data_IF_296753211847
#
_entry.id   IF_296753211847
#
_cell.length_a   1.000
_cell.length_b   1.000
_cell.length_c   1.000
_cell.angle_alpha   90.00
_cell.angle_beta   90.00
_cell.angle_gamma   90.00
#
_symmetry.space_group_name_H-M   'P 1'
#
loop_
_entity.id
_entity.type
_entity.pdbx_description
1 polymer ?
#
# COMPACT_ATOMS: atom_id res chain seq x y z
N UNK A 1 -0.91 -39.28 -39.27
CA UNK A 1 -0.02 -40.74 -38.38
C UNK A 1 1.16 -40.19 -38.26
N UNK A 2 1.44 -39.74 -36.78
CA UNK A 2 2.73 -40.19 -36.63
C UNK A 2 2.89 -39.81 -34.99
N UNK A 3 2.65 -40.91 -33.49
CA UNK A 3 2.08 -41.19 -32.62
C UNK A 3 3.68 -41.43 -31.95
N UNK A 4 4.14 -40.31 -30.98
CA UNK A 4 5.04 -40.52 -30.13
C UNK A 4 4.74 -40.40 -29.09
N UNK A 5 5.18 -42.04 -28.10
CA UNK A 5 4.50 -42.18 -27.01
C UNK A 5 5.84 -42.27 -25.90
N UNK A 6 5.58 -42.36 -24.37
CA UNK A 6 7.07 -42.25 -23.44
C UNK A 6 7.34 -40.76 -22.86
N UNK A 7 6.92 -40.78 -21.75
CA UNK A 7 6.76 -41.47 -20.86
C UNK A 7 6.96 -40.70 -18.68
N UNK A 8 5.99 -40.66 -18.40
CA UNK A 8 5.75 -39.73 -17.44
C UNK A 8 6.01 -40.99 -16.14
N UNK A 9 7.82 -40.18 -15.87
CA UNK A 9 8.25 -41.10 -14.08
C UNK A 9 7.97 -40.03 -12.81
N UNK A 10 7.08 -40.89 -12.53
CA UNK A 10 6.30 -40.31 -10.80
C UNK A 10 7.63 -41.20 -9.94
N UNK A 11 8.86 -40.26 -9.26
CA UNK A 11 9.22 -41.23 -8.43
C UNK A 11 9.04 -40.36 -7.23
N UNK A 12 8.17 -41.55 -5.88
CA UNK A 12 7.83 -41.56 -5.26
C UNK A 12 8.76 -42.06 -3.67
N UNK A 13 8.95 -40.58 -3.30
CA UNK A 13 10.12 -41.59 -2.24
C UNK A 13 10.12 -41.01 -0.79
N UNK A 14 9.06 -42.31 -0.28
CA UNK A 14 8.95 -42.33 1.21
C UNK A 14 9.80 -42.54 2.15
N UNK A 15 10.26 -42.03 3.36
CA UNK A 15 11.56 -42.12 3.77
C UNK A 15 10.72 -42.16 5.09
N UNK A 16 10.47 -43.43 6.04
CA UNK A 16 10.05 -43.99 7.18
C UNK A 16 11.13 -44.28 8.39
N UNK A 17 11.23 -43.94 9.48
CA UNK A 17 11.74 -44.10 10.77
C UNK A 17 12.97 -44.17 11.10
N UNK A 18 13.12 -43.24 11.74
CA UNK A 18 13.84 -44.15 13.31
C UNK A 18 13.46 -43.39 14.82
N UNK A 19 12.52 -43.73 15.85
CA UNK A 19 12.33 -43.23 16.87
C UNK A 19 13.72 -44.26 17.69
N UNK A 20 14.41 -43.35 18.15
CA UNK A 20 15.62 -43.79 19.20
C UNK A 20 15.71 -43.12 20.57
N UNK A 21 14.73 -43.46 21.39
CA UNK A 21 15.33 -43.20 23.13
C UNK A 21 16.58 -43.85 23.23
N UNK A 22 17.23 -43.11 23.88
CA UNK A 22 18.49 -43.17 25.08
C UNK A 22 18.67 -42.39 26.35
N UNK A 23 18.08 -43.28 27.44
CA UNK A 23 18.12 -42.31 28.78
C UNK A 23 19.36 -41.35 29.46
N UNK A 24 19.55 -40.58 29.79
CA UNK A 24 20.23 -40.04 31.27
C UNK A 24 21.79 -40.44 31.26
N UNK A 25 22.37 -39.36 31.46
CA UNK A 25 23.72 -39.61 32.00
C UNK A 25 23.66 -37.71 32.68
N UNK A 26 24.44 -37.88 34.19
CA UNK A 26 24.31 -36.96 34.76
C UNK A 26 25.67 -35.73 35.02
N UNK A 27 24.97 -34.19 35.69
CA UNK A 27 26.11 -33.79 36.59
C UNK A 27 27.24 -32.84 35.99
N UNK A 28 27.63 -31.63 36.65
CA UNK A 28 26.92 -30.68 37.30
C UNK A 28 27.10 -29.50 37.26
N UNK A 29 26.08 -28.36 38.10
CA UNK A 29 26.22 -26.88 37.73
C UNK A 29 27.65 -25.99 37.35
N UNK A 30 27.08 -25.47 36.54
CA UNK A 30 27.95 -23.97 36.62
C UNK A 30 27.16 -23.08 36.17
N UNK A 31 26.56 -21.91 37.05
CA UNK A 31 25.79 -20.91 37.45
C UNK A 31 26.70 -19.88 36.46
N UNK A 32 26.25 -19.09 35.49
CA UNK A 32 26.43 -18.06 34.57
C UNK A 32 25.49 -17.38 35.16
N UNK A 33 25.25 -16.42 35.77
CA UNK A 33 24.30 -15.17 35.76
C UNK A 33 23.68 -14.67 34.21
N UNK A 34 22.69 -14.17 33.35
CA UNK A 34 22.48 -13.72 32.76
C UNK A 34 23.01 -12.71 32.77
N UNK A 35 24.16 -11.88 31.34
CA UNK A 35 24.05 -10.84 31.05
C UNK A 35 22.73 -10.24 30.84
N UNK A 36 21.92 -9.39 31.24
CA UNK A 36 20.24 -8.84 30.95
C UNK A 36 20.33 -7.97 29.50
N UNK A 37 19.88 -8.99 28.65
CA UNK A 37 19.82 -8.33 26.74
C UNK A 37 19.12 -7.29 26.71
N UNK A 38 19.94 -6.36 26.31
CA UNK A 38 19.52 -5.08 25.92
C UNK A 38 17.86 -5.44 24.77
N UNK A 39 17.10 -4.77 25.83
CA UNK A 39 15.39 -4.47 25.63
C UNK A 39 15.72 -3.97 23.86
N UNK A 40 15.61 -5.14 22.92
CA UNK A 40 15.39 -4.71 21.84
C UNK A 40 14.02 -4.55 21.50
N UNK A 41 13.97 -2.86 21.27
CA UNK A 41 12.62 -1.95 20.91
C UNK A 41 11.23 -3.36 20.27
N UNK A 42 10.97 -3.69 20.96
CA UNK A 42 9.51 -4.86 20.34
C UNK A 42 8.81 -3.90 20.15
N UNK A 43 8.93 -3.22 18.80
CA UNK A 43 8.18 -2.25 17.76
C UNK A 43 7.19 -3.53 17.58
N UNK A 44 5.34 -3.44 17.78
CA UNK A 44 4.62 -4.17 17.81
C UNK A 44 4.34 -4.11 15.79
N UNK A 45 5.13 -5.69 15.59
CA UNK A 45 4.74 -5.91 13.92
C UNK A 45 3.31 -5.92 14.47
N UNK A 46 2.06 -5.62 13.57
CA UNK A 46 0.70 -5.41 13.29
C UNK A 46 0.70 -6.67 12.12
N UNK A 47 0.09 -8.12 12.95
CA UNK A 47 -0.12 -9.20 11.78
C UNK A 47 -1.02 -9.16 11.23
N UNK A 48 -1.87 -8.11 10.93
CA UNK A 48 -3.24 -8.22 10.30
C UNK A 48 -3.03 -9.15 9.38
N UNK A 49 -3.74 -9.85 8.77
CA UNK A 49 -3.58 -10.54 7.50
C UNK A 49 -4.49 -9.44 6.59
N UNK A 50 -5.29 -9.30 6.66
CA UNK A 50 -6.32 -8.22 5.99
C UNK A 50 -6.37 -6.54 7.01
N UNK A 51 -6.44 -6.03 5.54
CA UNK A 51 -7.02 -4.17 6.25
C UNK A 51 -7.67 -4.29 6.84
N UNK A 52 -8.55 -3.07 7.44
CA UNK A 52 -9.34 -3.08 8.16
C UNK A 52 -10.33 -2.19 7.16
N UNK A 53 -11.64 -2.62 6.56
CA UNK A 53 -12.07 -1.94 5.05
C UNK A 53 -13.55 -1.47 6.24
N UNK A 54 -13.69 0.10 6.23
CA UNK A 54 -14.18 0.90 7.04
C UNK A 54 -14.31 2.26 6.78
N UNK A 55 -15.51 2.98 5.93
CA UNK A 55 -15.89 4.48 5.63
C UNK A 55 -15.71 5.62 7.28
N UNK A 56 -14.41 5.75 7.80
CA UNK A 56 -14.68 6.84 8.66
C UNK A 56 -14.05 8.18 8.36
N UNK A 57 -14.34 9.09 8.88
CA UNK A 57 -13.50 10.66 8.89
C UNK A 57 -12.09 10.08 9.26
N UNK A 58 -11.31 11.54 8.37
CA UNK A 58 -9.73 11.76 8.71
C UNK A 58 -9.37 11.39 10.20
N UNK A 59 -8.68 10.72 10.53
CA UNK A 59 -8.16 10.81 12.24
C UNK A 59 -7.13 11.93 11.61
N UNK A 60 -6.47 13.24 13.41
CA UNK A 60 -6.29 14.24 13.28
C UNK A 60 -4.52 14.25 12.38
N UNK A 61 -4.25 13.55 12.88
CA UNK A 61 -2.60 13.03 12.08
C UNK A 61 -2.66 13.10 10.40
N UNK A 62 -3.59 12.36 10.37
CA UNK A 62 -3.78 12.46 8.98
C UNK A 62 -4.60 12.88 7.88
N UNK A 63 -5.42 14.26 8.93
CA UNK A 63 -5.84 15.51 8.31
C UNK A 63 -4.89 16.48 7.93
N UNK A 64 -3.92 16.67 9.31
CA UNK A 64 -2.82 17.32 9.17
C UNK A 64 -2.11 17.25 8.39
N UNK A 65 -1.57 15.66 7.83
CA UNK A 65 -0.54 15.21 6.92
C UNK A 65 -1.29 15.47 5.25
N UNK A 66 -2.80 15.48 5.28
CA UNK A 66 -3.27 15.32 3.94
C UNK A 66 -3.77 16.38 3.10
N UNK A 67 -3.98 17.19 4.37
CA UNK A 67 -4.32 18.82 3.90
C UNK A 67 -3.04 19.98 3.20
N UNK A 68 -3.15 20.16 1.87
CA UNK A 68 -2.25 21.44 1.73
C UNK A 68 -2.40 21.41 -0.45
N UNK A 69 -1.10 21.93 -0.49
CA UNK A 69 -1.32 21.90 -2.47
C UNK A 69 0.19 21.13 -2.17
N UNK A 70 -0.18 20.60 -2.96
CA UNK A 70 0.66 18.66 -4.18
C UNK A 70 0.98 18.76 -4.79
N UNK A 71 2.52 18.75 -5.16
CA UNK A 71 3.39 18.79 -6.42
C UNK A 71 3.28 17.05 -6.98
N UNK A 72 3.13 16.75 -8.23
CA UNK A 72 3.38 15.52 -8.84
C UNK A 72 4.88 15.05 -8.80
N UNK A 73 5.58 14.93 -8.14
CA UNK A 73 7.19 14.68 -7.90
C UNK A 73 8.07 13.84 -8.90
N UNK A 74 7.05 12.51 -8.98
CA UNK A 74 8.42 11.52 -9.91
C UNK A 74 6.87 10.28 -10.00
N UNK A 75 6.87 9.60 -11.02
CA UNK A 75 6.43 8.72 -11.61
C UNK A 75 7.11 7.24 -11.24
N UNK A 76 6.04 6.45 -10.05
CA UNK A 76 6.89 5.47 -9.11
C UNK A 76 6.96 4.19 -10.01
N UNK A 77 5.69 4.20 -11.36
CA UNK A 77 5.64 2.71 -11.95
C UNK A 77 4.26 2.60 -12.50
N UNK A 78 3.61 1.11 -12.55
CA UNK A 78 2.43 0.81 -12.84
C UNK A 78 2.16 -0.36 -11.73
N UNK A 79 0.23 -0.48 -11.67
CA UNK A 79 -0.28 -1.63 -11.23
C UNK A 79 -0.55 -2.46 -11.98
N UNK A 80 -0.64 -3.48 -11.34
CA UNK A 80 -0.80 -4.57 -12.42
C UNK A 80 -2.41 -4.77 -13.18
N UNK A 81 -2.80 -4.20 -12.61
CA UNK A 81 -4.47 -4.57 -13.44
C UNK A 81 -4.64 -3.97 -14.53
N UNK A 82 -3.61 -3.22 -15.35
CA UNK A 82 -3.92 -2.33 -16.48
C UNK A 82 -2.27 -2.15 -17.36
N UNK A 83 -2.69 -2.22 -18.42
CA UNK A 83 -1.30 -1.90 -19.29
C UNK A 83 -1.37 -0.75 -20.02
N UNK A 84 -1.34 0.80 -18.99
CA UNK A 84 -1.31 1.81 -18.81
C UNK A 84 0.58 2.14 -19.51
N UNK A 85 1.00 1.46 -19.03
CA UNK A 85 2.33 1.41 -19.98
C UNK A 85 2.76 0.98 -21.37
N UNK A 86 1.82 0.47 -21.69
CA UNK A 86 1.47 0.45 -23.36
C UNK A 86 1.15 1.84 -23.84
N UNK A 87 -0.14 2.43 -23.65
CA UNK A 87 -0.80 3.90 -23.97
C UNK A 87 0.34 4.81 -23.86
N UNK A 88 0.66 4.65 -22.15
CA UNK A 88 1.72 5.82 -21.67
C UNK A 88 2.61 5.41 -20.76
N UNK A 89 3.86 4.70 -21.82
CA UNK A 89 5.10 4.28 -21.38
C UNK A 89 5.56 5.38 -19.80
N UNK A 90 5.56 6.23 -20.22
CA UNK A 90 6.24 7.41 -18.88
C UNK A 90 5.19 8.12 -18.16
N UNK A 91 4.11 7.23 -18.04
CA UNK A 91 3.02 7.78 -17.30
C UNK A 91 2.26 8.56 -17.83
N UNK A 92 0.93 9.34 -17.46
CA UNK A 92 0.48 9.82 -17.82
C UNK A 92 0.69 11.51 -17.62
N UNK A 93 0.91 12.47 -18.36
CA UNK A 93 1.62 14.21 -18.35
C UNK A 93 1.46 14.83 -16.97
N UNK A 94 1.63 14.21 -15.88
CA UNK A 94 1.23 14.99 -14.76
C UNK A 94 2.51 15.87 -13.53
N UNK A 95 3.67 15.20 -14.27
CA UNK A 95 4.85 15.79 -13.45
C UNK A 95 5.08 16.78 -13.72
N UNK A 96 5.10 17.76 -12.43
CA UNK A 96 5.07 19.01 -11.76
C UNK A 96 3.98 19.94 -11.94
N UNK A 97 2.79 19.16 -12.31
CA UNK A 97 1.42 19.20 -11.69
C UNK A 97 0.61 19.46 -10.36
N UNK A 98 -0.41 20.39 -10.24
CA UNK A 98 -0.66 20.22 -8.76
C UNK A 98 -2.30 19.90 -8.47
N UNK A 99 -1.88 19.29 -7.91
CA UNK A 99 -3.72 19.09 -6.70
C UNK A 99 -3.85 20.07 -5.43
N UNK A 100 -4.97 20.47 -5.22
CA UNK A 100 -5.28 21.08 -3.90
C UNK A 100 -6.17 20.54 -3.07
N UNK A 101 -6.06 20.15 -1.64
CA UNK A 101 -6.45 19.19 -1.22
C UNK A 101 -6.70 20.02 0.31
N UNK A 102 -7.93 20.88 0.22
CA UNK A 102 -8.03 21.23 1.80
C UNK A 102 -9.30 20.79 2.66
N UNK A 103 -9.46 21.39 3.47
CA UNK A 103 -10.67 20.94 4.66
C UNK A 103 -12.08 21.42 4.00
N UNK A 104 -11.84 22.59 2.81
CA UNK A 104 -13.55 22.85 2.40
C UNK A 104 -13.26 23.12 0.74
N UNK A 105 -12.18 22.46 0.66
CA UNK A 105 -12.09 21.80 -0.70
C UNK A 105 -11.09 21.05 -1.49
N UNK A 106 -11.42 20.34 -2.57
CA UNK A 106 -10.83 19.42 -3.75
C UNK A 106 -9.99 20.36 -4.79
N UNK A 107 -9.16 20.16 -5.40
CA UNK A 107 -9.01 20.55 -6.79
C UNK A 107 -8.31 19.49 -7.76
N UNK A 108 -8.37 18.52 -8.94
CA UNK A 108 -7.19 18.12 -9.21
C UNK A 108 -7.04 18.81 -10.82
N UNK A 109 -7.91 20.00 -10.82
CA UNK A 109 -7.47 20.82 -12.18
C UNK A 109 -6.36 21.50 -12.42
N UNK A 110 -5.36 21.35 -11.52
CA UNK A 110 -3.93 21.49 -11.93
C UNK A 110 -3.38 20.05 -12.66
N UNK A 111 -3.93 18.91 -13.03
CA UNK A 111 -4.17 18.01 -13.76
C UNK A 111 -3.93 18.18 -15.37
N UNK A 112 -3.05 19.54 -15.94
CA UNK A 112 -4.00 20.03 -17.09
C UNK A 112 -4.50 19.09 -18.53
N UNK A 113 -3.62 18.23 -18.54
CA UNK A 113 -3.46 17.57 -20.18
C UNK A 113 -4.68 16.45 -20.25
N UNK A 114 -5.83 16.52 -19.31
CA UNK A 114 -6.68 15.08 -19.81
C UNK A 114 -8.10 15.37 -19.10
N UNK A 115 -8.76 15.97 -19.46
CA UNK A 115 -10.67 16.25 -19.32
C UNK A 115 -11.00 15.05 -17.79
N UNK A 116 -10.52 14.04 -18.15
CA UNK A 116 -11.24 13.60 -17.24
C UNK A 116 -10.50 13.66 -15.74
N UNK A 117 -9.19 14.30 -15.62
CA UNK A 117 -9.61 14.87 -14.22
C UNK A 117 -9.29 16.22 -14.08
N UNK A 118 -10.32 17.03 -14.09
CA UNK A 118 -10.78 18.24 -14.08
C UNK A 118 -11.44 17.93 -13.02
N UNK A 119 -11.52 18.05 -11.84
CA UNK A 119 -12.14 18.18 -10.22
C UNK A 119 -12.50 19.06 -10.01
N UNK A 120 -13.51 19.47 -9.50
CA UNK A 120 -13.39 20.62 -8.20
C UNK A 120 -14.27 20.61 -7.10
N UNK A 121 -14.60 20.10 -6.04
CA UNK A 121 -14.96 19.87 -5.28
C UNK A 121 -15.25 21.16 -3.72
N UNK A 122 -16.63 21.60 -3.67
CA UNK A 122 -16.73 22.61 -2.52
C UNK A 122 -17.29 21.88 -1.31
N UNK A 123 -16.64 21.84 -0.01
CA UNK A 123 -16.90 21.06 0.94
C UNK A 123 -16.93 19.76 0.64
N UNK A 124 -15.55 19.21 0.43
CA UNK A 124 -15.78 17.81 -0.16
C UNK A 124 -15.78 16.78 1.28
N UNK A 125 -16.26 15.36 1.24
CA UNK A 125 -16.09 14.89 2.10
C UNK A 125 -15.17 13.54 2.28
N UNK A 126 -13.86 13.88 2.96
CA UNK A 126 -12.68 12.58 3.43
C UNK A 126 -12.93 11.41 3.90
N UNK A 127 -12.73 10.55 3.33
CA UNK A 127 -12.40 9.11 4.13
C UNK A 127 -11.69 8.53 4.07
N UNK A 128 -11.15 7.91 5.32
CA UNK A 128 -10.52 6.55 4.99
C UNK A 128 -11.28 5.49 5.22
N UNK A 129 -11.08 4.63 3.53
CA UNK A 129 -11.83 3.78 3.58
C UNK A 129 -11.56 2.33 3.64
N UNK A 130 -9.86 2.16 4.02
CA UNK A 130 -9.01 1.26 4.81
C UNK A 130 -7.98 1.47 4.94
N UNK A 131 -7.60 0.75 5.79
CA UNK A 131 -6.35 0.83 6.76
C UNK A 131 -5.15 -0.55 6.59
N UNK A 132 -4.76 -0.56 6.09
CA UNK A 132 -3.47 -1.60 5.95
C UNK A 132 -2.49 -1.30 6.85
N UNK A 133 -1.99 -2.40 8.02
CA UNK A 133 -0.95 -2.26 8.39
C UNK A 133 -0.02 -2.76 7.93
N UNK A 134 0.17 -3.54 6.91
CA UNK A 134 1.81 -4.35 6.46
C UNK A 134 1.44 -4.01 5.07
N UNK A 135 2.55 -4.24 4.06
CA UNK A 135 2.18 -4.23 2.76
C UNK A 135 1.53 -5.37 2.03
N UNK A 136 1.75 -6.17 2.79
CA UNK A 136 1.11 -8.09 2.23
C UNK A 136 0.03 -7.53 2.11
N UNK A 137 -1.04 -7.20 3.30
CA UNK A 137 -2.68 -6.77 3.79
C UNK A 137 -2.76 -5.95 2.89
N UNK A 138 -2.06 -4.92 2.27
CA UNK A 138 -2.38 -3.82 1.07
C UNK A 138 -2.15 -4.36 -0.28
N UNK A 139 -1.28 -4.82 -0.64
CA UNK A 139 -0.95 -5.75 -1.90
C UNK A 139 -2.10 -6.60 -2.35
N UNK A 140 -2.97 -7.51 -0.95
CA UNK A 140 -4.04 -8.52 -1.25
C UNK A 140 -5.32 -7.43 -1.42
N UNK A 141 -5.10 -6.79 -0.92
CA UNK A 141 -6.36 -6.03 -1.40
C UNK A 141 -6.88 -4.75 -2.69
N UNK A 142 -5.69 -4.32 -2.49
CA UNK A 142 -5.56 -3.23 -3.67
C UNK A 142 -5.07 -4.45 -5.00
N UNK A 143 -4.16 -5.00 -5.17
CA UNK A 143 -3.08 -5.93 -6.19
C UNK A 143 -2.27 -4.70 -6.88
N UNK A 144 -2.08 -3.79 -6.05
CA UNK A 144 -1.04 -2.80 -6.40
C UNK A 144 0.47 -3.14 -5.69
N UNK A 145 1.29 -2.74 -6.21
CA UNK A 145 2.57 -3.08 -5.94
C UNK A 145 3.40 -1.06 -5.50
N UNK A 146 3.26 -0.93 -4.56
CA UNK A 146 3.40 0.73 -4.27
C UNK A 146 5.40 0.24 -4.20
N UNK A 147 6.40 1.04 -4.83
CA UNK A 147 7.66 0.86 -4.59
C UNK A 147 8.40 1.40 -3.53
N UNK A 148 9.80 0.98 -2.82
CA UNK A 148 9.84 1.35 -1.37
C UNK A 148 8.67 1.16 0.06
N UNK A 149 7.65 0.47 -0.13
CA UNK A 149 6.56 0.48 0.73
C UNK A 149 7.66 -1.06 1.77
N UNK A 150 7.82 -0.77 3.28
CA UNK A 150 8.25 -1.40 4.03
C UNK A 150 6.76 -2.30 4.60
N UNK A 151 7.54 -3.52 5.01
CA UNK A 151 6.41 -4.86 5.30
C UNK A 151 5.79 -4.50 6.91
N UNK A 152 6.36 -3.55 7.78
CA UNK A 152 5.87 -2.94 8.64
C UNK A 152 5.01 -0.96 8.39
N UNK A 153 4.80 -0.78 7.01
CA UNK A 153 4.34 0.12 6.79
C UNK A 153 2.62 0.33 6.85
N UNK A 154 2.40 1.42 7.53
CA UNK A 154 0.64 1.89 7.65
C UNK A 154 0.48 2.44 6.12
N UNK A 155 -0.67 2.19 5.40
CA UNK A 155 -1.33 2.75 4.01
C UNK A 155 -2.95 3.02 4.34
N UNK A 156 -3.13 4.08 4.22
CA UNK A 156 -4.48 4.96 4.54
C UNK A 156 -5.09 4.97 2.99
N UNK A 157 -6.08 4.24 2.42
CA UNK A 157 -6.74 4.65 1.20
C UNK A 157 -7.82 5.58 1.67
N UNK A 158 -7.60 6.98 0.87
CA UNK A 158 -8.64 7.93 1.12
C UNK A 158 -9.18 8.15 -0.27
N UNK A 159 -10.87 8.21 0.11
CA UNK A 159 -11.89 8.75 -0.79
C UNK A 159 -12.27 9.75 -0.76
N UNK A 160 -12.77 11.01 -1.61
CA UNK A 160 -12.88 11.96 -2.04
C UNK A 160 -14.12 12.31 -2.39
N UNK A 161 -15.42 12.94 -1.23
CA UNK A 161 -16.90 12.65 -2.49
C UNK A 161 -17.47 14.13 -2.37
N UNK A 162 -18.45 14.21 -2.86
CA UNK A 162 -19.38 15.23 -2.89
C UNK A 162 -20.28 15.15 -2.09
N UNK A 163 -20.26 15.53 -0.79
CA UNK A 163 -21.47 15.26 0.21
C UNK A 163 -22.89 15.29 -0.27
N UNK A 164 -23.18 16.15 -1.20
CA UNK A 164 -24.54 16.37 -1.70
C UNK A 164 -24.83 14.95 -2.70
N UNK A 165 -24.10 14.62 -3.57
CA UNK A 165 -24.55 13.28 -4.12
C UNK A 165 -23.99 12.04 -3.53
N UNK A 166 -23.03 12.35 -2.33
CA UNK A 166 -22.23 11.09 -2.05
C UNK A 166 -21.36 10.13 -3.23
N UNK A 167 -21.05 10.80 -4.25
CA UNK A 167 -20.72 10.23 -5.18
C UNK A 167 -19.24 10.09 -5.16
N UNK A 168 -18.42 9.38 -5.02
CA UNK A 168 -16.59 9.50 -4.84
C UNK A 168 -16.57 10.33 -6.42
N UNK A 169 -15.23 11.11 -6.05
CA UNK A 169 -14.62 11.91 -7.69
C UNK A 169 -14.47 10.36 -8.39
N UNK A 170 -14.81 10.70 -9.73
CA UNK A 170 -14.80 9.66 -10.26
C UNK A 170 -13.33 8.58 -10.19
N UNK A 171 -13.44 7.16 -10.52
CA UNK A 171 -11.92 6.23 -9.92
C UNK A 171 -11.02 6.49 -10.85
N UNK A 172 -10.60 8.00 -11.89
CA UNK A 172 -9.67 8.30 -12.60
C UNK A 172 -8.41 8.64 -11.73
N UNK A 173 -9.37 9.14 -10.27
CA UNK A 173 -7.85 9.13 -8.67
C UNK A 173 -8.15 8.60 -7.85
N UNK A 174 -7.24 8.25 -6.90
CA UNK A 174 -7.04 7.34 -5.75
C UNK A 174 -5.95 8.45 -4.86
N UNK A 175 -6.25 8.03 -3.29
CA UNK A 175 -5.18 8.32 -2.60
C UNK A 175 -4.58 7.71 -1.62
N UNK A 176 -3.22 7.12 -1.56
CA UNK A 176 -2.91 6.08 -0.17
C UNK A 176 -2.15 7.10 0.32
N UNK A 177 -2.11 7.36 1.36
CA UNK A 177 -1.04 7.86 2.76
C UNK A 177 -0.70 6.73 3.49
N UNK A 178 1.03 6.66 3.19
CA UNK A 178 1.82 5.80 3.91
C UNK A 178 2.29 6.58 4.91
N UNK A 179 2.13 5.84 6.28
CA UNK A 179 2.59 6.29 7.25
C UNK A 179 2.64 8.03 7.82
N UNK A 180 1.52 8.82 7.08
CA UNK A 180 1.57 9.80 7.09
C UNK A 180 2.93 10.72 7.09
N UNK A 181 3.46 10.29 6.06
CA UNK A 181 4.89 10.86 5.64
C UNK A 181 5.01 10.48 4.03
N UNK A 182 4.66 9.50 3.23
CA UNK A 182 4.19 9.43 1.47
C UNK A 182 2.51 9.97 1.78
N UNK A 183 2.71 10.74 0.29
CA UNK A 183 1.50 10.74 -0.30
C UNK A 183 1.50 9.99 -1.83
N UNK A 184 0.68 9.02 -2.05
CA UNK A 184 0.64 8.32 -3.31
C UNK A 184 -0.50 8.51 -3.87
N UNK A 185 -0.50 9.10 -5.23
CA UNK A 185 -1.34 9.43 -6.28
C UNK A 185 -1.54 7.83 -7.04
N UNK A 186 -2.71 7.09 -7.33
CA UNK A 186 -3.35 6.03 -8.35
C UNK A 186 -3.64 7.32 -9.46
N UNK A 187 -3.52 7.30 -10.57
CA UNK A 187 -4.05 7.50 -11.58
C UNK A 187 -4.37 6.27 -12.56
N UNK A 188 -5.57 5.91 -12.66
CA UNK A 188 -5.82 4.40 -13.02
C UNK A 188 -5.38 3.25 -13.01
N UNK A 189 -3.92 3.09 -14.12
CA UNK A 189 -3.06 2.17 -13.48
C UNK A 189 -1.62 3.11 -12.98
N UNK A 190 -1.60 4.07 -13.23
CA UNK A 190 -0.18 4.57 -12.84
C UNK A 190 -0.56 5.62 -11.59
N UNK A 191 0.86 4.91 -10.87
CA UNK A 191 1.51 5.37 -9.40
C UNK A 191 2.42 6.32 -9.73
N UNK A 192 2.09 7.52 -8.70
CA UNK A 192 2.66 8.72 -8.57
C UNK A 192 2.67 9.07 -7.16
N UNK A 193 4.51 9.52 -7.12
CA UNK A 193 4.95 10.26 -5.28
C UNK A 193 4.34 11.75 -5.75
N UNK A 194 3.57 12.56 -4.34
CA UNK A 194 3.31 14.04 -4.42
C UNK A 194 3.88 14.49 -3.17
N UNK A 195 4.53 15.64 -3.93
CA UNK A 195 5.30 16.45 -2.70
C UNK A 195 4.65 17.27 -2.23
N UNK A 196 4.36 17.25 -1.25
CA UNK A 196 3.96 19.00 -0.51
C UNK A 196 4.52 20.18 -0.61
N UNK A 197 3.95 21.20 -0.97
CA UNK A 197 4.83 22.42 -1.58
C UNK A 197 4.11 23.46 -0.51
N UNK A 198 3.16 23.00 0.42
CA UNK A 198 2.62 24.19 1.16
C UNK A 198 1.36 23.40 1.98
N UNK A 199 1.12 23.47 3.41
CA UNK A 199 -0.06 23.45 4.06
C UNK A 199 -1.47 24.45 3.84
#
# INVERSE_FOLDING_TARGET
MKKTLLACIMIMLMLASACGNVDTTSNPNTSSEPKPETEESIIPKNTSEYCTVERISLDSETEKYFYGTWKVEKLLGFANSYNDASEYPTGQKFIGDEIIIKKDFFSSKGLKNYSNYQYELKNPLYEITATCHNSDSFYRLYKIDIPDLNINDVVKAIDISDPSTKLSIPVSVSFFVVNNERLILLSEATIFELKKITD
#
